data_IF_657710013601
#
_entry.id   IF_657710013601
#
_cell.length_a   1.000
_cell.length_b   1.000
_cell.length_c   1.000
_cell.angle_alpha   90.00
_cell.angle_beta   90.00
_cell.angle_gamma   90.00
#
_symmetry.space_group_name_H-M   'P 1'
#
loop_
_entity.id
_entity.type
_entity.pdbx_description
1 polymer ?
#
# COMPACT_ATOMS: atom_id res chain seq x y z
N UNK A 1 22.53 -10.63 -6.68
CA UNK A 1 20.73 -11.16 -6.59
C UNK A 1 20.16 -9.40 -5.84
N UNK A 2 19.12 -9.06 -6.50
CA UNK A 2 18.29 -8.28 -5.86
C UNK A 2 17.44 -8.69 -5.72
N UNK A 3 16.74 -7.95 -4.63
CA UNK A 3 15.67 -8.12 -3.31
C UNK A 3 14.59 -8.86 -4.36
N UNK A 4 13.91 -9.91 -4.20
CA UNK A 4 12.82 -10.67 -4.15
C UNK A 4 11.41 -9.84 -3.93
N UNK A 5 10.36 -10.17 -5.37
CA UNK A 5 9.42 -9.37 -5.20
C UNK A 5 8.50 -10.10 -3.77
N UNK A 6 7.42 -9.57 -3.33
CA UNK A 6 6.80 -9.89 -2.36
C UNK A 6 5.25 -10.75 -2.62
N UNK A 7 4.76 -11.19 -2.34
CA UNK A 7 3.82 -12.20 -2.08
C UNK A 7 2.86 -11.41 -1.62
N UNK A 8 1.40 -11.11 -2.15
CA UNK A 8 0.08 -10.97 -1.13
C UNK A 8 0.10 -11.22 0.51
N UNK A 9 0.17 -12.45 0.03
CA UNK A 9 0.51 -13.38 1.27
C UNK A 9 1.60 -12.82 2.24
N UNK A 10 2.64 -12.78 2.01
CA UNK A 10 3.73 -12.47 2.31
C UNK A 10 3.68 -10.87 3.10
N UNK A 11 3.26 -10.12 2.36
CA UNK A 11 2.98 -8.89 2.64
C UNK A 11 1.61 -8.82 4.17
N UNK A 12 0.90 -9.88 4.02
CA UNK A 12 -0.44 -9.71 5.04
C UNK A 12 0.27 -9.92 6.24
N UNK A 13 1.49 -11.20 6.11
CA UNK A 13 2.24 -12.02 6.89
C UNK A 13 3.34 -10.99 7.96
N UNK A 14 3.53 -10.14 6.91
CA UNK A 14 4.58 -8.85 7.62
C UNK A 14 3.35 -8.06 8.22
N UNK A 15 2.48 -7.73 7.85
CA UNK A 15 1.46 -6.58 8.63
C UNK A 15 0.89 -7.11 10.13
N UNK A 16 0.83 -8.42 9.83
CA UNK A 16 0.07 -9.33 11.13
C UNK A 16 1.56 -9.13 11.92
N UNK A 17 2.87 -9.75 11.67
CA UNK A 17 3.66 -9.65 12.42
C UNK A 17 4.22 -8.30 12.88
N UNK A 18 4.15 -6.96 12.16
CA UNK A 18 4.77 -5.92 12.89
C UNK A 18 3.83 -5.30 13.21
N UNK A 19 2.48 -5.26 12.91
CA UNK A 19 1.71 -4.48 13.54
C UNK A 19 0.22 -4.64 14.19
N UNK A 20 -0.10 -6.28 14.29
CA UNK A 20 -0.79 -6.75 14.67
C UNK A 20 -2.38 -6.76 13.87
N UNK A 21 -1.93 -6.46 12.40
CA UNK A 21 -3.42 -6.27 11.49
C UNK A 21 -3.35 -7.13 10.43
N UNK A 22 -4.48 -7.74 10.27
CA UNK A 22 -4.91 -8.47 9.32
C UNK A 22 -6.35 -7.41 8.51
N UNK A 23 -6.29 -8.35 7.10
CA UNK A 23 -7.11 -7.41 6.29
C UNK A 23 -8.56 -7.92 6.35
N UNK A 24 -9.34 -6.84 5.73
CA UNK A 24 -10.82 -7.23 5.91
C UNK A 24 -11.46 -6.91 4.65
N UNK A 25 -12.41 -7.11 4.54
CA UNK A 25 -13.61 -6.47 2.99
C UNK A 25 -14.65 -6.17 3.29
N UNK A 26 -14.59 -4.33 3.64
CA UNK A 26 -15.30 -3.60 3.55
C UNK A 26 -16.25 -3.61 3.00
N UNK A 27 -15.74 -3.89 1.07
CA UNK A 27 -17.14 -3.51 0.17
C UNK A 27 -17.35 -4.99 -0.22
N UNK A 28 -18.85 -4.47 0.01
CA UNK A 28 -20.12 -5.89 -0.06
C UNK A 28 -20.15 -6.37 -1.58
N UNK A 29 -19.65 -5.92 -2.38
CA UNK A 29 -19.65 -6.49 -3.64
C UNK A 29 -18.32 -6.68 -4.18
N UNK A 30 -17.39 -6.35 -3.75
CA UNK A 30 -15.83 -6.56 -3.90
C UNK A 30 -14.87 -7.14 -2.59
N UNK A 31 -15.27 -9.04 -3.14
CA UNK A 31 -14.51 -9.58 -2.29
C UNK A 31 -12.68 -9.31 -2.50
N UNK A 32 -12.63 -9.27 -3.62
CA UNK A 32 -11.05 -9.03 -3.93
C UNK A 32 -10.08 -7.58 -3.24
N UNK A 33 -10.89 -6.89 -2.91
CA UNK A 33 -10.48 -5.53 -2.26
C UNK A 33 -9.65 -5.53 -0.62
N UNK A 34 -9.16 -5.64 -0.42
CA UNK A 34 -8.56 -6.26 1.31
C UNK A 34 -7.98 -4.59 1.80
N UNK A 35 -8.74 -4.99 3.01
CA UNK A 35 -8.03 -3.30 3.44
C UNK A 35 -7.44 -3.58 4.64
N UNK A 36 -6.40 -3.50 5.40
CA UNK A 36 -5.22 -3.60 6.34
C UNK A 36 -5.66 -1.69 7.30
N UNK A 37 -6.34 -1.59 8.30
CA UNK A 37 -6.30 -0.73 9.28
C UNK A 37 -5.89 -0.57 10.70
N UNK A 38 -5.93 0.29 11.38
CA UNK A 38 -5.19 0.77 12.42
C UNK A 38 -6.19 0.57 13.29
N UNK A 39 -5.62 -0.71 14.19
CA UNK A 39 -6.70 -0.72 15.49
C UNK A 39 -6.68 0.17 16.40
N UNK A 40 -6.30 0.89 16.73
CA UNK A 40 -6.49 1.85 17.67
C UNK A 40 -7.39 2.97 16.85
N UNK A 41 -7.49 3.64 15.41
CA UNK A 41 -8.59 4.87 15.24
C UNK A 41 -9.21 4.35 14.01
N UNK A 42 -9.13 3.01 13.18
CA UNK A 42 -9.80 2.28 12.16
C UNK A 42 -9.53 3.31 10.61
N UNK A 43 -8.46 4.15 10.90
CA UNK A 43 -8.21 4.57 9.49
C UNK A 43 -7.22 3.59 8.64
N UNK A 44 -7.53 3.32 7.51
CA UNK A 44 -7.12 3.08 6.45
C UNK A 44 -5.38 3.16 6.16
N UNK A 45 -4.55 1.72 6.50
CA UNK A 45 -3.33 2.47 5.76
C UNK A 45 -2.74 1.78 4.60
N UNK A 46 -3.43 0.95 4.07
CA UNK A 46 -3.31 -0.28 3.25
C UNK A 46 -4.57 -0.82 2.30
N UNK A 47 -4.34 -0.40 0.84
CA UNK A 47 -5.40 -1.56 0.66
C UNK A 47 -4.85 -2.42 -0.83
N UNK A 48 -5.14 -3.60 -0.63
CA UNK A 48 -4.67 -4.64 -1.64
C UNK A 48 -5.64 -4.91 -2.59
N UNK A 49 -5.76 -4.67 -4.08
CA UNK A 49 -6.24 -4.75 -5.15
C UNK A 49 -6.34 -5.61 -6.43
N UNK A 50 -6.59 -6.46 -6.97
CA UNK A 50 -6.11 -6.85 -8.43
C UNK A 50 -6.73 -6.12 -9.38
N UNK A 51 -5.69 -5.51 -10.66
CA UNK A 51 -5.81 -4.15 -10.79
C UNK A 51 -4.87 -5.18 -12.50
N UNK A 52 -5.51 -4.95 -13.30
CA UNK A 52 -4.90 -4.86 -15.02
C UNK A 52 -3.45 -4.29 -14.98
N UNK A 53 -2.23 -4.81 -15.34
CA UNK A 53 -1.28 -3.99 -15.67
C UNK A 53 -1.78 -2.68 -16.60
N UNK A 54 -2.76 -2.77 -17.68
CA UNK A 54 -3.17 -1.87 -18.64
C UNK A 54 -3.64 -0.53 -17.76
N UNK A 55 -3.83 -0.55 -16.69
CA UNK A 55 -4.70 0.44 -16.16
C UNK A 55 -3.33 1.70 -15.88
N UNK A 56 -2.03 1.20 -15.46
CA UNK A 56 -0.81 2.02 -15.26
C UNK A 56 -0.06 1.91 -16.53
N UNK A 57 -0.48 1.84 -17.56
CA UNK A 57 0.18 2.45 -19.34
C UNK A 57 0.90 1.22 -19.95
N UNK A 58 1.06 0.07 -18.76
CA UNK A 58 1.48 -1.39 -19.76
C UNK A 58 0.47 -1.54 -20.80
N UNK A 59 1.06 -1.92 -21.73
CA UNK A 59 0.28 -2.95 -22.96
C UNK A 59 -0.01 -4.67 -22.94
N UNK A 60 -0.75 -4.51 -21.73
CA UNK A 60 -0.99 -6.21 -21.24
C UNK A 60 -2.02 -5.85 -20.38
N UNK A 61 -3.10 -6.76 -20.55
CA UNK A 61 -4.28 -7.33 -19.96
C UNK A 61 -3.77 -7.63 -17.99
N UNK A 62 -2.67 -8.77 -18.02
CA UNK A 62 -2.41 -9.07 -16.79
C UNK A 62 -2.58 -8.54 -15.85
N UNK A 63 -3.63 -9.34 -14.78
CA UNK A 63 -4.10 -8.66 -13.70
C UNK A 63 -2.70 -8.97 -12.65
N UNK A 64 -2.70 -8.31 -11.81
CA UNK A 64 -1.71 -8.48 -10.35
C UNK A 64 -1.66 -7.77 -9.16
N UNK A 65 -0.96 -8.25 -8.77
CA UNK A 65 -1.76 -7.45 -7.15
C UNK A 65 -0.85 -6.07 -7.08
N UNK A 66 -1.96 -4.93 -6.54
CA UNK A 66 -1.98 -3.49 -6.63
C UNK A 66 -1.83 -3.42 -5.14
N UNK A 67 -1.06 -2.42 -4.74
CA UNK A 67 -0.99 -2.05 -3.15
C UNK A 67 -1.21 -0.24 -3.08
N UNK A 68 -2.17 0.29 -2.33
CA UNK A 68 -2.12 1.57 -2.11
C UNK A 68 -1.78 1.75 -1.12
N UNK A 69 -0.89 2.86 -1.05
CA UNK A 69 -0.86 3.04 0.61
C UNK A 69 -0.77 4.80 0.35
N UNK A 70 -0.95 4.89 1.79
CA UNK A 70 -1.29 6.84 1.97
C UNK A 70 0.44 6.99 2.36
N UNK A 71 0.90 8.23 1.70
CA UNK A 71 1.84 8.67 1.73
C UNK A 71 1.80 10.33 2.30
N UNK A 72 3.14 11.07 3.24
CA UNK A 72 2.62 12.51 3.23
C UNK A 72 3.45 13.15 2.49
N UNK A 73 2.42 14.60 2.12
CA UNK A 73 2.94 15.10 0.84
C UNK A 73 3.69 15.85 0.51
N UNK A 74 4.81 15.74 2.05
CA UNK A 74 6.06 16.20 1.54
C UNK A 74 7.21 14.97 0.98
N UNK A 75 6.33 13.94 1.00
CA UNK A 75 7.35 12.59 0.05
C UNK A 75 6.95 12.47 -1.08
N UNK A 76 5.58 13.10 -1.92
CA UNK A 76 6.06 13.18 -3.05
C UNK A 76 6.79 12.95 -4.51
N UNK A 77 7.36 14.15 -3.47
CA UNK A 77 8.60 14.87 -4.74
C UNK A 77 10.15 14.21 -4.37
N UNK A 78 10.03 13.07 -3.61
CA UNK A 78 11.31 12.46 -3.43
C UNK A 78 11.04 11.07 -4.65
N UNK A 79 9.94 11.10 -4.99
CA UNK A 79 10.14 9.97 -5.67
C UNK A 79 9.62 10.00 -7.52
N UNK A 80 11.27 9.71 -8.35
CA UNK A 80 11.23 10.48 -9.51
C UNK A 80 10.81 9.05 -10.36
N UNK A 81 10.80 9.05 -12.23
CA UNK A 81 10.00 8.26 -13.67
C UNK A 81 10.36 7.00 -12.95
N UNK A 82 11.76 6.50 -11.96
CA UNK A 82 12.57 5.52 -11.63
C UNK A 82 12.21 4.76 -10.86
N UNK A 83 11.21 5.43 -9.93
CA UNK A 83 10.81 4.40 -8.65
C UNK A 83 9.58 3.90 -8.97
N UNK A 84 8.86 3.09 -8.73
CA UNK A 84 8.35 1.92 -8.53
C UNK A 84 6.83 2.20 -7.87
N UNK A 85 6.97 3.50 -8.10
CA UNK A 85 5.82 4.70 -7.36
C UNK A 85 4.62 4.66 -8.68
N UNK A 86 3.57 4.98 -8.49
CA UNK A 86 2.39 5.64 -9.65
C UNK A 86 1.45 6.56 -8.58
N UNK A 87 0.76 6.56 -9.38
CA UNK A 87 -0.56 7.78 -8.92
C UNK A 87 -1.24 6.42 -8.72
N UNK A 88 -2.29 7.16 -7.53
CA UNK A 88 -2.71 5.63 -6.94
C UNK A 88 -4.37 5.43 -7.78
N UNK A 89 -4.43 4.56 -8.20
CA UNK A 89 -5.36 3.70 -8.49
C UNK A 89 -6.64 3.72 -7.93
N UNK A 90 -7.90 4.64 -8.18
CA UNK A 90 -9.30 4.60 -7.92
C UNK A 90 -9.05 5.48 -6.22
N UNK A 91 -8.12 6.00 -5.95
CA UNK A 91 -8.23 6.51 -4.53
C UNK A 91 -7.64 7.81 -4.83
N UNK A 92 -7.57 9.33 -3.79
CA UNK A 92 -7.37 10.36 -3.87
C UNK A 92 -5.83 10.29 -4.34
N UNK A 93 -4.90 10.94 -5.34
CA UNK A 93 -3.74 11.05 -5.62
C UNK A 93 -3.03 11.82 -5.20
N UNK A 94 -3.68 12.93 -4.29
CA UNK A 94 -2.96 13.89 -3.52
C UNK A 94 -2.26 12.88 -2.01
N UNK A 95 -2.73 12.30 -1.51
CA UNK A 95 -2.15 11.90 -0.51
C UNK A 95 -1.96 9.89 -0.91
N UNK A 96 -2.43 9.13 -1.62
CA UNK A 96 -2.24 7.96 -2.01
C UNK A 96 -1.62 7.82 -3.16
N UNK A 97 -0.88 6.64 -3.12
CA UNK A 97 -0.01 6.15 -4.59
C UNK A 97 -0.40 4.46 -4.40
N UNK A 98 -0.12 3.96 -5.65
CA UNK A 98 -0.07 2.47 -6.09
C UNK A 98 1.56 1.42 -6.06
N UNK A 99 1.41 0.41 -5.56
CA UNK A 99 2.83 0.26 -5.54
C UNK A 99 2.26 -1.61 -6.65
N UNK A 100 3.14 -1.62 -7.48
CA UNK A 100 3.05 -3.10 -8.42
C UNK A 100 3.47 -3.97 -7.75
N UNK A 101 3.04 -4.74 -6.54
CA UNK A 101 3.89 -5.92 -5.95
C UNK A 101 4.56 -6.83 -6.60
N UNK A 102 4.04 -7.17 -7.77
CA UNK A 102 5.11 -7.93 -8.66
C UNK A 102 6.07 -7.73 -9.30
N UNK A 103 6.41 -6.10 -9.33
CA UNK A 103 7.50 -5.48 -10.15
C UNK A 103 8.26 -4.63 -8.67
N UNK A 104 8.08 -4.80 -7.47
CA UNK A 104 8.64 -4.08 -6.62
C UNK A 104 9.65 -4.72 -5.54
N UNK A 105 10.26 -4.51 -5.27
CA UNK A 105 11.43 -5.26 -4.42
C UNK A 105 10.39 -5.57 -3.00
N UNK A 106 10.79 -6.30 -1.96
CA UNK A 106 10.20 -6.77 -0.91
C UNK A 106 10.70 -5.64 -0.02
N UNK A 107 11.95 -5.08 0.24
CA UNK A 107 12.45 -4.26 0.78
C UNK A 107 11.77 -2.31 0.99
N UNK A 108 11.52 -2.53 -0.97
CA UNK A 108 11.16 -1.55 -1.23
C UNK A 108 9.37 -0.98 -0.65
N UNK A 109 8.59 -2.38 -0.74
CA UNK A 109 7.37 -2.12 0.14
C UNK A 109 7.33 -2.34 1.01
N UNK A 110 8.11 -3.02 2.19
CA UNK A 110 8.05 -2.94 3.66
C UNK A 110 8.51 -1.37 3.73
N UNK A 111 9.38 -0.44 3.53
CA UNK A 111 9.68 0.63 3.81
C UNK A 111 8.43 1.61 3.61
N UNK A 112 7.84 1.43 2.35
CA UNK A 112 6.78 2.29 2.07
C UNK A 112 5.27 2.18 3.16
N UNK A 113 5.00 0.48 3.04
CA UNK A 113 3.85 0.17 4.28
C UNK A 113 4.53 0.92 5.69
N UNK A 114 5.50 0.76 5.83
CA UNK A 114 5.73 1.36 7.43
C UNK A 114 5.28 2.81 7.16
N UNK A 115 5.81 3.80 5.87
CA UNK A 115 5.68 5.46 5.77
C UNK A 115 4.36 5.53 5.67
N UNK A 116 3.32 4.67 5.41
CA UNK A 116 1.98 4.41 4.99
C UNK A 116 1.32 4.41 6.78
N UNK A 117 2.12 3.52 7.63
CA UNK A 117 1.50 3.11 8.75
C UNK A 117 1.81 4.14 9.86
N UNK A 118 2.76 4.67 9.64
CA UNK A 118 3.15 6.17 10.33
C UNK A 118 2.33 7.23 10.23
N UNK A 119 2.42 7.78 8.72
CA UNK A 119 1.12 8.86 8.66
C UNK A 119 -0.11 8.71 8.40
N UNK A 120 -0.72 7.77 8.80
CA UNK A 120 -2.00 7.48 9.67
C UNK A 120 -2.13 7.18 10.69
N UNK A 121 -1.17 6.95 11.59
CA UNK A 121 -1.50 6.63 13.17
C UNK A 121 -2.17 7.94 13.98
N UNK A 122 -2.42 7.33 14.65
CA UNK A 122 -3.18 8.58 15.64
C UNK A 122 -2.15 9.60 16.49
N UNK A 123 -1.98 10.71 15.83
CA UNK A 123 -1.00 11.41 16.61
C UNK A 123 -1.29 12.29 17.75
N UNK A 124 -2.66 12.54 17.67
CA UNK A 124 -2.83 12.99 19.50
C UNK A 124 -2.53 12.05 20.62
N UNK A 125 -2.25 10.83 20.16
CA UNK A 125 -1.77 9.87 21.21
C UNK A 125 -0.01 10.68 21.61
N UNK A 126 0.74 10.91 20.13
CA UNK A 126 2.09 11.20 20.04
C UNK A 126 2.25 11.91 20.77
N UNK A 127 1.13 13.19 20.76
CA UNK A 127 1.68 14.86 21.47
C UNK A 127 1.38 14.33 23.12
N UNK A 128 0.78 13.65 23.33
CA UNK A 128 1.11 13.40 25.19
C UNK A 128 1.76 13.35 25.53
N UNK A 129 3.19 12.53 24.99
CA UNK A 129 4.44 12.09 25.44
C UNK A 129 5.23 13.58 25.84
#
# INVERSE_FOLDING_TARGET
>A
MGASAMTKQQLFEYCLNTYGTSPDYPFDEDFETEVLRHGENRKWYELVMRVSRRKFGFDSDEVIDVVNLKLPTEMFGSFGEADEVYPAYRMNKLHWISVLLPDTPDDVVRFLVNVSFEATKDKRKNRKA
#
